data_IF_873217395272
#
_entry.id   IF_873217395272
#
_cell.length_a   1.000
_cell.length_b   1.000
_cell.length_c   1.000
_cell.angle_alpha   90.00
_cell.angle_beta   90.00
_cell.angle_gamma   90.00
#
_symmetry.space_group_name_H-M   'P 1'
#
loop_
_entity.id
_entity.type
_entity.pdbx_description
1 polymer ?
#
# COMPACT_ATOMS: atom_id res chain seq x y z
N UNK A 1 8.99 -4.65 19.98
CA UNK A 1 9.93 -5.42 18.77
C UNK A 1 11.59 -4.98 19.88
N UNK A 2 12.27 -5.95 19.30
CA UNK A 2 13.98 -5.78 19.77
C UNK A 2 14.35 -5.65 18.78
N UNK A 3 15.41 -4.66 18.90
CA UNK A 3 16.78 -4.45 17.86
C UNK A 3 17.97 -4.48 18.54
N UNK A 4 19.35 -4.20 17.53
CA UNK A 4 20.26 -4.00 18.46
C UNK A 4 20.33 -2.51 18.33
N UNK A 5 19.90 -1.65 18.00
CA UNK A 5 20.22 -0.61 17.65
C UNK A 5 19.11 0.88 18.82
N UNK A 6 19.31 1.90 19.24
CA UNK A 6 19.06 3.11 19.76
C UNK A 6 17.86 2.94 20.07
N UNK A 7 17.27 3.09 21.11
CA UNK A 7 15.65 3.07 20.97
C UNK A 7 15.36 4.61 20.63
N UNK A 8 14.39 5.06 19.36
CA UNK A 8 14.27 6.44 18.99
C UNK A 8 14.18 7.45 19.76
N UNK A 9 13.51 7.15 21.05
CA UNK A 9 13.29 8.33 21.94
C UNK A 9 14.43 8.30 22.73
N UNK A 10 15.32 8.08 22.61
CA UNK A 10 16.10 8.11 23.52
C UNK A 10 17.94 8.72 21.94
N UNK A 11 17.60 9.09 21.04
CA UNK A 11 17.89 9.85 19.61
C UNK A 11 17.88 11.42 19.73
N UNK A 12 18.94 11.82 19.49
CA UNK A 12 18.74 13.23 19.50
C UNK A 12 17.95 13.97 18.12
N UNK A 13 17.39 15.38 18.13
CA UNK A 13 16.90 14.98 16.49
C UNK A 13 17.69 15.44 15.70
N UNK A 14 18.75 16.01 15.67
CA UNK A 14 19.74 15.98 14.92
C UNK A 14 20.01 13.89 13.91
N UNK A 15 20.08 13.55 15.01
CA UNK A 15 19.95 11.79 14.82
C UNK A 15 19.26 11.59 14.44
N UNK A 16 18.05 12.09 14.26
CA UNK A 16 16.43 11.14 14.17
C UNK A 16 16.66 11.89 12.13
N UNK A 17 17.02 12.79 12.32
CA UNK A 17 16.79 13.71 10.59
C UNK A 17 18.01 13.09 9.96
N UNK A 18 18.82 12.80 10.77
CA UNK A 18 20.27 12.30 9.72
C UNK A 18 19.94 10.47 9.14
N UNK A 19 18.92 10.26 9.87
CA UNK A 19 18.55 8.62 10.12
C UNK A 19 17.37 8.79 8.97
N UNK A 20 16.80 9.69 9.17
CA UNK A 20 15.38 10.24 8.08
C UNK A 20 16.09 10.03 6.60
N UNK A 21 17.21 11.26 6.64
CA UNK A 21 17.97 11.42 5.13
C UNK A 21 18.44 10.06 4.90
N UNK A 22 18.54 9.43 5.52
CA UNK A 22 19.06 8.32 4.70
C UNK A 22 17.76 6.73 4.54
N UNK A 23 17.15 6.82 4.87
CA UNK A 23 16.45 5.65 5.79
C UNK A 23 15.59 5.13 4.08
N UNK A 24 15.30 5.94 3.16
CA UNK A 24 14.79 5.51 2.11
C UNK A 24 15.60 4.41 1.36
N UNK A 25 17.20 4.96 1.05
CA UNK A 25 17.93 4.49 0.63
C UNK A 25 18.78 3.50 1.28
N UNK A 26 18.79 3.26 2.84
CA UNK A 26 18.94 2.02 3.23
C UNK A 26 17.77 1.27 3.39
N UNK A 27 16.57 1.32 3.27
CA UNK A 27 15.55 0.65 3.10
C UNK A 27 15.61 0.13 1.48
N UNK A 28 15.91 0.32 0.76
CA UNK A 28 16.14 0.33 -0.47
C UNK A 28 16.73 -0.99 -1.06
N UNK A 29 18.34 -0.42 -0.15
CA UNK A 29 19.47 -1.48 0.03
C UNK A 29 18.97 -2.80 0.30
N UNK A 30 18.35 -2.74 1.69
CA UNK A 30 17.91 -3.99 2.28
C UNK A 30 17.28 -4.73 1.36
N UNK A 31 16.27 -4.36 0.71
CA UNK A 31 15.42 -4.86 -0.51
C UNK A 31 16.16 -5.37 -1.36
N UNK A 32 17.22 -4.83 -1.77
CA UNK A 32 18.23 -5.25 -2.77
C UNK A 32 19.11 -6.21 -2.11
N UNK A 33 19.52 -6.36 -0.92
CA UNK A 33 19.91 -7.95 -0.93
C UNK A 33 18.94 -8.86 -0.48
N UNK A 34 18.07 -8.53 0.14
CA UNK A 34 16.97 -10.08 -0.12
C UNK A 34 16.78 -10.11 -1.37
N UNK A 35 16.83 -9.78 -2.52
CA UNK A 35 16.40 -10.15 -3.83
C UNK A 35 17.51 -10.93 -4.21
N UNK A 36 18.49 -10.34 -4.52
CA UNK A 36 20.32 -10.95 -4.67
C UNK A 36 20.06 -12.36 -3.86
N UNK A 37 19.95 -12.23 -2.43
CA UNK A 37 20.00 -13.50 -1.54
C UNK A 37 19.44 -14.76 -2.47
N UNK A 38 17.59 -14.02 -2.49
CA UNK A 38 16.47 -15.17 -3.07
C UNK A 38 17.15 -15.57 -4.44
N UNK A 39 17.16 -14.89 -5.21
CA UNK A 39 18.19 -15.51 -6.75
C UNK A 39 18.81 -16.15 -6.35
N UNK A 40 20.27 -16.06 -5.64
CA UNK A 40 21.62 -16.66 -5.31
C UNK A 40 20.92 -17.85 -4.85
N UNK A 41 19.85 -18.12 -3.79
CA UNK A 41 19.46 -19.50 -3.18
C UNK A 41 18.79 -20.38 -4.37
N UNK A 42 18.15 -19.43 -5.22
CA UNK A 42 17.20 -20.09 -6.16
C UNK A 42 18.24 -20.89 -6.98
N UNK A 43 19.38 -20.59 -7.53
CA UNK A 43 20.32 -20.90 -8.25
C UNK A 43 21.09 -22.03 -7.26
N UNK A 44 21.05 -22.35 -5.93
CA UNK A 44 21.43 -23.74 -5.33
C UNK A 44 22.75 -23.01 -4.18
N UNK A 45 23.01 -21.47 -4.02
CA UNK A 45 23.38 -20.73 -2.86
C UNK A 45 22.82 -21.36 -1.50
N UNK A 46 23.70 -21.48 -0.84
CA UNK A 46 23.04 -21.82 1.02
C UNK A 46 23.65 -20.95 1.64
N UNK A 47 22.65 -20.01 2.39
CA UNK A 47 23.21 -18.86 3.17
C UNK A 47 22.85 -19.65 4.37
N UNK A 48 23.73 -19.53 5.44
CA UNK A 48 23.70 -19.97 6.92
C UNK A 48 22.96 -19.16 7.61
N UNK A 49 21.99 -20.19 7.87
CA UNK A 49 20.46 -19.54 8.96
C UNK A 49 19.04 -19.96 8.38
N UNK A 50 19.47 -19.49 6.92
CA UNK A 50 18.15 -19.77 6.14
C UNK A 50 18.29 -20.66 5.25
N UNK A 51 16.74 -20.71 4.68
CA UNK A 51 16.65 -22.11 3.52
C UNK A 51 15.54 -21.19 2.58
N UNK A 52 15.30 -21.60 1.38
CA UNK A 52 14.12 -21.36 0.27
C UNK A 52 13.08 -22.51 0.67
N UNK A 53 11.35 -21.85 0.73
CA UNK A 53 10.47 -22.60 1.14
C UNK A 53 9.62 -22.17 -0.29
N UNK A 54 8.72 -22.55 -0.41
CA UNK A 54 7.75 -22.27 -1.14
C UNK A 54 6.80 -21.34 -0.58
N UNK A 55 6.34 -20.17 -1.28
CA UNK A 55 5.96 -19.26 -0.70
C UNK A 55 3.87 -19.37 -0.12
N UNK A 56 3.53 -18.65 0.68
CA UNK A 56 2.33 -18.83 0.86
C UNK A 56 1.41 -18.39 -0.26
N UNK A 57 0.33 -19.46 -0.89
CA UNK A 57 -0.69 -18.81 -2.01
C UNK A 57 -1.95 -19.13 -1.43
N UNK A 58 -3.04 -18.44 -1.77
CA UNK A 58 -4.37 -18.54 -1.71
C UNK A 58 -4.73 -19.12 -2.70
N UNK A 59 -5.80 -19.99 -2.88
CA UNK A 59 -6.69 -20.75 -3.69
C UNK A 59 -7.13 -19.88 -4.62
N UNK A 60 -7.08 -19.95 -6.03
CA UNK A 60 -7.95 -19.22 -7.01
C UNK A 60 -8.60 -20.54 -8.06
N UNK A 61 -9.73 -19.63 -8.58
CA UNK A 61 -10.07 -20.49 -9.74
C UNK A 61 -9.36 -20.38 -11.12
N UNK A 62 -9.35 -21.66 -11.52
CA UNK A 62 -8.59 -21.75 -13.03
C UNK A 62 -9.43 -21.15 -14.09
N UNK A 63 -10.56 -20.76 -13.93
CA UNK A 63 -11.52 -20.49 -14.96
C UNK A 63 -12.46 -19.90 -14.55
N UNK A 64 -12.71 -17.83 -14.30
CA UNK A 64 -13.74 -17.65 -13.90
C UNK A 64 -15.33 -17.75 -14.45
N UNK A 65 -15.26 -18.16 -16.07
CA UNK A 65 -16.31 -18.27 -16.55
C UNK A 65 -16.94 -19.48 -15.97
N UNK A 66 -16.09 -20.96 -16.22
CA UNK A 66 -16.77 -22.10 -16.08
C UNK A 66 -17.14 -22.55 -14.83
N UNK A 67 -16.51 -21.54 -13.32
CA UNK A 67 -17.09 -21.71 -12.10
C UNK A 67 -18.60 -21.26 -11.99
N UNK A 68 -18.74 -19.93 -12.85
CA UNK A 68 -20.24 -18.75 -12.58
C UNK A 68 -20.86 -19.90 -13.42
N UNK A 69 -20.64 -21.14 -14.18
CA UNK A 69 -21.62 -21.84 -15.05
C UNK A 69 -21.77 -23.03 -14.16
N UNK A 70 -21.23 -23.89 -13.18
CA UNK A 70 -21.50 -24.47 -12.70
C UNK A 70 -22.40 -24.18 -11.36
N UNK A 71 -22.09 -22.70 -10.91
CA UNK A 71 -22.78 -22.63 -9.75
C UNK A 71 -23.95 -22.23 -10.07
N UNK A 72 -24.41 -21.47 -11.30
CA UNK A 72 -25.90 -21.01 -11.91
C UNK A 72 -26.54 -22.52 -12.18
N UNK A 73 -25.75 -23.00 -12.80
CA UNK A 73 -26.31 -24.61 -12.90
C UNK A 73 -26.78 -25.23 -11.69
N UNK A 74 -25.99 -25.29 -10.71
CA UNK A 74 -26.86 -25.21 -9.51
C UNK A 74 -27.69 -25.18 -8.95
N UNK A 75 -28.26 -24.01 -9.10
CA UNK A 75 -29.37 -23.01 -8.71
C UNK A 75 -29.12 -21.76 -8.18
N UNK A 76 -27.53 -21.52 -8.02
CA UNK A 76 -27.25 -20.23 -7.64
C UNK A 76 -26.62 -19.21 -8.00
N UNK A 77 -26.89 -17.89 -7.71
CA UNK A 77 -26.44 -16.54 -8.60
C UNK A 77 -24.72 -16.67 -7.92
N UNK A 78 -23.99 -16.54 -8.48
CA UNK A 78 -22.41 -16.84 -8.60
C UNK A 78 -21.52 -15.17 -8.50
N UNK A 79 -22.33 -14.38 -8.63
CA UNK A 79 -22.32 -12.63 -8.92
C UNK A 79 -22.66 -12.00 -7.82
N UNK A 80 -21.65 -11.19 -7.16
CA UNK A 80 -22.04 -9.83 -6.47
C UNK A 80 -22.10 -8.76 -7.45
N UNK A 81 -23.11 -7.90 -6.64
CA UNK A 81 -23.53 -6.55 -7.39
C UNK A 81 -22.89 -6.00 -6.39
N UNK A 82 -22.17 -4.96 -6.93
CA UNK A 82 -20.99 -3.40 -6.53
C UNK A 82 -21.35 -2.46 -7.08
N UNK A 83 -21.14 -1.64 -5.94
CA UNK A 83 -21.28 -0.08 -7.14
C UNK A 83 -19.93 -0.16 -7.23
N UNK A 84 -19.89 0.56 -8.26
CA UNK A 84 -18.52 1.49 -9.20
C UNK A 84 -17.68 2.37 -8.21
N UNK A 85 -16.37 2.29 -7.93
CA UNK A 85 -15.45 3.37 -7.73
C UNK A 85 -16.03 4.33 -8.23
N UNK A 86 -15.24 5.51 -7.59
CA UNK A 86 -14.80 7.03 -8.32
C UNK A 86 -14.40 6.94 -9.68
N UNK A 87 -13.47 6.15 -9.97
CA UNK A 87 -12.78 6.34 -11.57
C UNK A 87 -13.67 5.70 -12.14
N UNK A 88 -13.89 4.10 -12.08
CA UNK A 88 -14.97 4.05 -12.86
C UNK A 88 -16.18 4.32 -13.73
N UNK A 89 -16.84 5.38 -12.45
CA UNK A 89 -18.10 6.10 -12.69
C UNK A 89 -18.01 6.66 -13.75
N UNK A 90 -16.83 7.89 -13.44
CA UNK A 90 -16.15 8.95 -13.93
C UNK A 90 -16.34 8.46 -15.48
N UNK A 91 -15.63 7.36 -15.66
CA UNK A 91 -15.65 6.63 -17.37
C UNK A 91 -16.81 5.91 -17.65
N UNK A 92 -17.62 5.49 -16.85
CA UNK A 92 -18.98 5.06 -17.16
C UNK A 92 -19.75 6.73 -17.49
N UNK A 93 -20.18 7.26 -16.97
CA UNK A 93 -20.30 8.98 -17.51
C UNK A 93 -20.62 10.02 -17.54
N UNK A 94 -18.91 9.94 -17.86
CA UNK A 94 -17.95 11.07 -18.44
C UNK A 94 -17.83 11.90 -17.25
N UNK A 95 -16.93 12.91 -17.51
CA UNK A 95 -16.49 13.92 -16.84
C UNK A 95 -17.90 14.57 -16.56
N UNK A 96 -18.60 15.61 -17.19
CA UNK A 96 -19.65 16.26 -17.10
C UNK A 96 -20.79 15.95 -16.14
N UNK A 97 -21.17 14.61 -16.77
CA UNK A 97 -21.96 14.11 -16.18
C UNK A 97 -21.60 13.34 -15.09
N UNK A 98 -20.79 12.85 -14.30
CA UNK A 98 -20.61 13.15 -13.30
C UNK A 98 -20.22 13.83 -12.27
N UNK A 99 -19.96 14.76 -12.51
CA UNK A 99 -20.08 15.92 -11.51
C UNK A 99 -20.96 16.71 -11.73
N UNK A 100 -22.15 16.65 -12.60
CA UNK A 100 -23.50 16.95 -12.38
C UNK A 100 -24.20 16.05 -11.71
N UNK A 101 -24.18 15.11 -11.86
CA UNK A 101 -25.11 14.17 -10.77
C UNK A 101 -24.47 13.87 -9.27
N UNK A 102 -22.97 13.85 -9.21
CA UNK A 102 -22.09 13.05 -8.22
C UNK A 102 -21.31 14.16 -7.10
N UNK A 103 -21.20 15.78 -7.78
CA UNK A 103 -20.29 16.85 -7.07
C UNK A 103 -20.61 16.48 -5.68
N UNK A 104 -22.01 17.47 -5.49
CA UNK A 104 -22.30 17.48 -4.05
C UNK A 104 -22.09 15.63 -3.27
N UNK A 105 -22.05 14.83 -3.88
CA UNK A 105 -21.66 13.26 -3.31
C UNK A 105 -20.45 13.05 -3.25
N UNK A 106 -19.78 13.77 -3.59
CA UNK A 106 -18.05 13.40 -3.53
C UNK A 106 -17.53 14.38 -2.58
N UNK A 107 -16.60 13.60 -1.43
CA UNK A 107 -15.58 14.62 -0.54
C UNK A 107 -14.01 13.88 -0.54
N UNK A 108 -13.28 14.79 -0.60
CA UNK A 108 -11.58 14.35 -0.53
C UNK A 108 -11.50 14.20 1.13
N UNK A 109 -11.22 13.66 1.51
CA UNK A 109 -11.27 14.00 2.79
C UNK A 109 -9.33 13.92 3.53
N UNK A 110 -9.52 14.82 4.37
CA UNK A 110 -7.76 15.20 4.83
C UNK A 110 -6.98 14.02 4.90
N UNK A 111 -5.60 13.83 4.16
CA UNK A 111 -4.76 12.90 4.02
C UNK A 111 -4.12 12.89 5.31
N UNK A 112 -3.48 11.46 5.89
CA UNK A 112 -3.19 11.51 6.89
C UNK A 112 -1.87 11.63 7.28
N UNK A 113 -1.78 12.62 7.97
CA UNK A 113 -0.38 13.48 8.56
C UNK A 113 1.30 12.65 7.80
N UNK A 114 1.73 13.10 6.73
CA UNK A 114 3.56 12.21 6.18
C UNK A 114 4.70 13.05 6.72
N UNK A 115 5.99 12.61 7.01
CA UNK A 115 7.20 13.41 7.41
C UNK A 115 7.58 13.54 6.08
N UNK A 116 8.15 14.56 5.69
CA UNK A 116 9.00 14.62 3.97
C UNK A 116 10.08 15.71 4.16
N UNK A 117 10.93 15.31 3.20
CA UNK A 117 12.27 16.81 3.67
C UNK A 117 11.43 18.20 3.18
N UNK A 118 11.79 19.38 3.47
CA UNK A 118 11.40 20.20 3.47
C UNK A 118 11.34 21.04 1.58
N UNK A 119 12.06 19.73 1.25
CA UNK A 119 12.07 20.24 -0.65
C UNK A 119 11.01 19.77 -1.39
N UNK A 120 10.13 18.95 -0.41
CA UNK A 120 8.75 18.30 -1.16
C UNK A 120 7.97 19.51 -1.52
N UNK A 121 7.39 19.58 -2.71
CA UNK A 121 6.59 20.85 -3.10
C UNK A 121 5.52 21.16 -2.45
N UNK A 122 5.00 20.11 -1.15
CA UNK A 122 3.66 20.34 -0.65
C UNK A 122 3.85 21.17 0.48
N UNK A 123 2.76 21.89 0.52
CA UNK A 123 2.79 22.99 2.12
C UNK A 123 2.75 22.28 3.26
N UNK A 124 3.42 22.86 4.07
CA UNK A 124 3.79 22.54 5.50
C UNK A 124 2.42 21.98 6.23
N UNK A 125 1.96 21.07 7.28
CA UNK A 125 0.64 20.97 7.86
C UNK A 125 0.63 21.67 9.25
N UNK A 126 0.56 22.54 9.49
CA UNK A 126 0.49 22.98 10.95
C UNK A 126 -0.58 22.53 11.40
N UNK A 127 -0.73 21.42 12.71
CA UNK A 127 -1.85 21.67 13.61
C UNK A 127 -2.22 22.72 14.57
N UNK A 128 -3.19 23.45 14.32
CA UNK A 128 -4.00 24.25 14.92
C UNK A 128 -4.52 24.04 16.06
N UNK A 129 -5.36 24.87 16.53
CA UNK A 129 -5.97 24.23 17.70
C UNK A 129 -7.15 24.19 17.22
N UNK A 130 -7.39 24.85 15.94
CA UNK A 130 -8.85 24.50 14.83
C UNK A 130 -8.95 23.28 14.76
N UNK A 131 -7.84 23.09 14.37
CA UNK A 131 -7.86 21.36 13.64
C UNK A 131 -8.12 20.40 14.44
N UNK A 132 -8.27 20.67 15.62
CA UNK A 132 -9.06 19.57 16.70
C UNK A 132 -10.12 19.84 17.25
N UNK A 133 -10.78 21.30 16.98
CA UNK A 133 -12.00 21.79 17.28
C UNK A 133 -13.06 20.43 16.39
N UNK A 134 -14.06 20.00 17.29
CA UNK A 134 -15.19 19.24 17.01
C UNK A 134 -16.03 19.58 16.36
#
# INVERSE_FOLDING_TARGET
AQYDFAVPDTLSDDEISMILNRADTFIGWVNDVKTYALEQAISGKEFPGYKIVEGRSNRRYTNDDAVAAVVTDAGYDPFEKKLMGVTAMTKLLGKKKFDTLLSSLIEKPQGKPTLVPDSDKRKAWNPTAEDFKE
#
